data_IF_869111483626
#
_entry.id   IF_869111483626
#
_cell.length_a   1.000
_cell.length_b   1.000
_cell.length_c   1.000
_cell.angle_alpha   90.00
_cell.angle_beta   90.00
_cell.angle_gamma   90.00
#
_symmetry.space_group_name_H-M   'P 1'
#
loop_
_entity.id
_entity.type
_entity.pdbx_description
1 polymer ?
#
# COMPACT_ATOMS: atom_id res chain seq x y z
N UNK A 1 25.85 37.24 26.17
CA UNK A 1 25.42 37.09 24.42
C UNK A 1 25.11 35.64 24.96
N UNK A 2 23.52 35.26 24.97
CA UNK A 2 23.10 33.70 25.57
C UNK A 2 22.29 33.23 24.01
N UNK A 3 23.00 32.72 23.31
CA UNK A 3 22.78 32.11 22.10
C UNK A 3 21.70 30.98 22.08
N UNK A 4 20.62 31.31 22.09
CA UNK A 4 19.01 30.38 21.43
C UNK A 4 19.32 30.05 20.11
N UNK A 5 19.61 28.91 20.19
CA UNK A 5 19.82 27.92 18.96
C UNK A 5 18.26 27.78 19.15
N UNK A 6 17.43 28.20 17.76
CA UNK A 6 16.16 27.85 17.86
C UNK A 6 16.67 26.56 16.61
N UNK A 7 15.70 25.21 17.85
CA UNK A 7 15.71 23.85 17.01
C UNK A 7 15.04 23.71 15.77
N UNK A 8 16.32 23.08 14.66
CA UNK A 8 15.92 23.09 13.56
C UNK A 8 15.12 21.50 13.65
N UNK A 9 13.89 22.16 13.65
CA UNK A 9 12.47 20.97 13.76
C UNK A 9 13.24 19.83 12.02
N UNK A 10 13.33 19.44 12.57
CA UNK A 10 13.63 18.20 11.33
C UNK A 10 11.75 17.57 10.59
N UNK A 11 11.51 18.51 9.96
CA UNK A 11 10.72 18.03 9.37
C UNK A 11 11.40 16.95 8.49
N UNK A 12 11.57 15.76 8.78
CA UNK A 12 11.72 15.09 7.78
C UNK A 12 10.38 13.97 7.55
N UNK A 13 9.70 14.73 6.01
CA UNK A 13 8.70 14.62 5.53
C UNK A 13 8.93 13.23 4.98
N UNK A 14 8.21 12.32 5.04
CA UNK A 14 8.42 10.98 5.17
C UNK A 14 7.82 11.13 3.70
N UNK A 15 8.91 10.95 2.97
CA UNK A 15 8.42 11.13 1.51
C UNK A 15 8.08 9.23 1.38
N UNK A 16 7.13 8.79 1.68
CA UNK A 16 6.36 7.73 1.10
C UNK A 16 5.61 8.23 -0.29
N UNK A 17 6.62 7.78 -1.31
CA UNK A 17 6.89 8.10 -2.64
C UNK A 17 5.13 7.29 -2.78
N UNK A 18 4.20 7.77 -2.83
CA UNK A 18 2.94 6.70 -3.22
C UNK A 18 3.35 6.52 -4.91
N UNK A 19 3.21 5.57 -5.63
CA UNK A 19 3.40 5.21 -6.89
C UNK A 19 1.92 5.46 -7.17
N UNK A 20 2.24 5.12 -8.37
CA UNK A 20 0.32 4.48 -9.03
C UNK A 20 0.41 3.77 -9.53
N UNK A 21 -0.99 3.12 -9.55
CA UNK A 21 -1.17 1.54 -10.35
C UNK A 21 -2.14 1.88 -11.23
N UNK A 22 -1.96 1.31 -12.09
CA UNK A 22 -3.16 1.84 -13.71
C UNK A 22 -4.48 0.36 -13.38
N UNK A 23 -5.67 1.26 -13.19
CA UNK A 23 -7.16 -0.25 -13.29
C UNK A 23 -7.55 -0.69 -14.39
N UNK A 24 -7.79 -1.68 -14.97
CA UNK A 24 -8.37 -2.10 -15.68
C UNK A 24 -9.13 -1.51 -17.00
N UNK A 25 -9.87 -0.21 -16.30
CA UNK A 25 -10.54 0.74 -17.15
C UNK A 25 -9.44 1.97 -17.69
N UNK A 26 -8.20 1.96 -17.49
CA UNK A 26 -7.41 2.70 -17.42
C UNK A 26 -6.64 4.35 -16.71
N UNK A 27 -7.94 4.42 -15.54
CA UNK A 27 -7.54 5.22 -14.52
C UNK A 27 -5.90 4.59 -14.06
N UNK A 28 -5.55 6.25 -13.20
CA UNK A 28 -4.55 6.34 -12.48
C UNK A 28 -4.83 6.26 -10.93
N UNK A 29 -4.70 5.41 -9.92
CA UNK A 29 -4.93 5.35 -8.56
C UNK A 29 -3.39 5.28 -7.79
N UNK A 30 -3.32 6.34 -7.17
CA UNK A 30 -2.56 6.22 -5.48
C UNK A 30 -2.63 4.85 -4.99
N UNK A 31 -1.30 4.20 -4.87
CA UNK A 31 -1.10 3.43 -3.93
C UNK A 31 -1.75 3.44 -2.48
N UNK A 32 -1.37 4.37 -2.15
CA UNK A 32 -1.54 5.32 -0.41
C UNK A 32 -3.26 5.23 -0.64
N UNK A 33 -4.16 5.41 -1.33
CA UNK A 33 -5.14 6.32 -0.99
C UNK A 33 -5.68 4.66 -0.80
N UNK A 34 -5.39 3.53 -0.68
CA UNK A 34 -6.13 2.03 -0.47
C UNK A 34 -5.57 1.73 1.12
N UNK A 35 -4.95 2.08 1.53
CA UNK A 35 -4.36 1.97 3.10
C UNK A 35 -5.36 2.85 3.96
N UNK A 36 -6.37 1.61 4.27
CA UNK A 36 -7.45 1.26 5.38
C UNK A 36 -8.66 0.99 5.07
N UNK A 37 -8.43 0.90 3.79
CA UNK A 37 -10.13 0.33 2.92
C UNK A 37 -9.52 -1.28 3.44
N UNK A 38 -10.85 -1.88 2.98
CA UNK A 38 -10.84 -3.51 2.90
C UNK A 38 -9.93 -4.07 1.43
N UNK A 39 -9.53 -5.00 1.94
CA UNK A 39 -8.80 -5.98 0.96
C UNK A 39 -9.77 -6.46 0.04
N UNK A 40 -10.44 -7.05 -0.10
CA UNK A 40 -11.57 -7.55 -0.70
C UNK A 40 -12.38 -6.92 -1.67
N UNK A 41 -12.74 -5.40 -1.02
CA UNK A 41 -13.49 -4.50 -1.64
C UNK A 41 -12.71 -3.81 -2.90
N UNK A 42 -11.42 -3.67 -2.45
CA UNK A 42 -10.02 -3.03 -3.76
C UNK A 42 -10.08 -4.13 -4.93
N UNK A 43 -9.90 -5.29 -3.82
CA UNK A 43 -9.76 -6.86 -5.11
C UNK A 43 -10.95 -6.92 -6.12
N UNK A 44 -12.21 -6.86 -5.31
CA UNK A 44 -13.44 -6.77 -6.17
C UNK A 44 -13.64 -5.58 -6.91
N UNK A 45 -13.42 -4.36 -6.73
CA UNK A 45 -13.11 -3.31 -7.71
C UNK A 45 -12.37 -3.14 -8.93
N UNK A 46 -10.88 -4.06 -8.92
CA UNK A 46 -10.18 -3.39 -9.54
C UNK A 46 -9.65 -4.54 -10.20
N UNK A 47 -9.30 -5.32 -9.44
CA UNK A 47 -9.09 -6.95 -10.70
C UNK A 47 -10.22 -7.47 -10.74
N UNK A 48 -9.78 -8.80 -11.96
CA UNK A 48 -10.37 -9.75 -12.49
C UNK A 48 -9.61 -10.92 -12.66
N UNK A 49 -8.74 -11.04 -11.69
CA UNK A 49 -8.25 -12.17 -11.26
C UNK A 49 -8.35 -12.45 -9.54
N UNK A 50 -8.03 -13.64 -9.44
CA UNK A 50 -7.55 -14.07 -7.89
C UNK A 50 -6.15 -13.70 -7.58
N UNK A 51 -6.24 -13.19 -6.39
CA UNK A 51 -4.94 -12.99 -5.93
C UNK A 51 -3.81 -13.92 -6.10
N UNK A 52 -2.46 -13.55 -6.03
CA UNK A 52 -1.46 -14.71 -5.51
C UNK A 52 -1.04 -13.96 -4.11
N UNK A 53 -0.79 -15.21 -2.96
CA UNK A 53 -0.56 -14.65 -1.94
C UNK A 53 1.15 -15.31 -2.06
N UNK A 54 1.49 -13.57 -1.79
CA UNK A 54 3.35 -13.70 -1.51
C UNK A 54 3.67 -14.23 -0.19
N UNK A 55 4.63 -14.81 -0.15
CA UNK A 55 5.67 -15.55 0.72
C UNK A 55 5.75 -14.15 2.36
N UNK A 56 4.54 -14.17 2.96
CA UNK A 56 4.43 -13.16 3.63
C UNK A 56 3.24 -13.54 4.89
N UNK A 57 2.49 -14.82 4.70
CA UNK A 57 1.44 -14.93 5.35
C UNK A 57 2.21 -15.39 7.55
N UNK A 58 2.40 -14.77 7.83
CA UNK A 58 2.84 -14.85 9.22
C UNK A 58 1.17 -15.03 9.82
N UNK A 59 0.91 -15.26 11.21
CA UNK A 59 -0.42 -15.39 11.43
C UNK A 59 -1.42 -14.15 12.04
N UNK A 60 -1.01 -12.88 11.46
CA UNK A 60 -1.49 -11.24 11.74
C UNK A 60 -1.85 -11.03 10.09
N UNK A 61 -0.63 -11.50 9.27
CA UNK A 61 -0.44 -10.35 7.46
C UNK A 61 -0.76 -11.22 6.65
N UNK A 62 -1.82 -10.66 5.36
CA UNK A 62 -1.38 -11.11 4.09
C UNK A 62 -1.13 -10.46 3.36
N UNK A 63 0.05 -10.64 2.67
CA UNK A 63 0.46 -10.03 1.52
C UNK A 63 0.11 -10.85 0.40
N UNK A 64 -1.07 -9.92 -0.28
CA UNK A 64 -1.83 -10.37 -2.01
C UNK A 64 -1.22 -9.48 -2.91
N UNK A 65 -0.84 -10.28 -3.97
CA UNK A 65 -0.41 -9.74 -5.30
C UNK A 65 -1.63 -9.94 -6.30
N UNK A 66 -2.16 -8.72 -7.00
CA UNK A 66 -3.28 -8.92 -8.21
C UNK A 66 -2.09 -8.28 -9.74
N UNK A 67 -2.08 -9.52 -10.12
CA UNK A 67 -1.29 -9.52 -11.56
C UNK A 67 -1.95 -8.65 -12.48
N UNK A 68 -2.82 -8.56 -12.56
CA UNK A 68 -3.63 -7.82 -13.87
C UNK A 68 -3.87 -6.08 -13.59
N UNK A 69 -3.75 -5.01 -12.50
CA UNK A 69 -3.48 -3.97 -11.97
C UNK A 69 -1.72 -3.98 -11.48
N UNK A 70 -1.19 -4.86 -11.26
CA UNK A 70 0.01 -4.54 -10.89
C UNK A 70 0.75 -4.48 -9.41
N UNK A 71 -0.67 -4.81 -8.54
CA UNK A 71 -0.41 -3.88 -7.05
C UNK A 71 -0.14 -5.40 -6.20
N UNK A 72 0.64 -5.32 -5.50
CA UNK A 72 0.73 -5.80 -4.21
C UNK A 72 0.27 -5.38 -2.66
N UNK A 73 -0.75 -6.02 -1.96
CA UNK A 73 -1.76 -5.52 -1.01
C UNK A 73 -1.07 -5.79 0.08
N UNK A 74 -0.59 -5.46 1.64
CA UNK A 74 -0.55 -5.97 2.87
C UNK A 74 -1.59 -5.75 3.85
N UNK A 75 -1.95 -6.53 4.15
CA UNK A 75 -3.57 -6.06 4.99
C UNK A 75 -3.61 -6.96 6.25
N UNK A 76 -4.17 -6.57 7.05
CA UNK A 76 -4.60 -7.23 8.41
C UNK A 76 -5.49 -8.73 8.01
N UNK A 77 -5.19 -9.56 9.12
CA UNK A 77 -5.65 -11.01 8.77
C UNK A 77 -7.16 -10.46 9.40
N UNK A 78 -7.00 -10.38 10.53
CA UNK A 78 -8.56 -9.97 11.54
C UNK A 78 -9.60 -8.81 11.56
N UNK A 79 -8.82 -8.03 10.24
CA UNK A 79 -9.22 -6.51 10.29
C UNK A 79 -9.71 -6.58 8.75
N UNK A 80 -8.96 -7.41 7.74
CA UNK A 80 -8.54 -7.09 6.84
C UNK A 80 -8.51 -6.17 6.18
N UNK A 81 -8.63 -4.92 6.59
CA UNK A 81 -7.74 -3.69 6.43
C UNK A 81 -6.37 -3.85 6.00
N UNK A 82 -6.20 -2.81 4.42
CA UNK A 82 -4.64 -2.73 4.17
C UNK A 82 -4.02 -2.11 5.03
N UNK A 83 -2.57 -2.52 5.23
CA UNK A 83 -2.13 -1.38 5.46
C UNK A 83 -1.28 -1.06 4.98
N UNK A 84 -0.53 -1.60 3.84
CA UNK A 84 0.30 -1.23 2.81
C UNK A 84 -0.35 -1.81 1.59
N UNK A 85 0.00 -0.34 0.55
CA UNK A 85 -0.25 -0.84 -1.02
C UNK A 85 1.35 -0.69 -1.62
N UNK A 86 2.06 -0.94 -2.25
CA UNK A 86 2.58 -1.10 -3.24
C UNK A 86 2.42 -1.36 -4.98
N UNK A 87 2.86 -0.89 -5.39
CA UNK A 87 3.07 -0.96 -7.10
C UNK A 87 3.81 -2.46 -7.39
N UNK A 88 4.01 -2.91 -8.43
CA UNK A 88 4.26 -4.55 -8.73
C UNK A 88 4.19 -5.25 -7.93
N UNK A 89 5.16 -6.94 -7.98
CA UNK A 89 5.01 -7.87 -7.39
C UNK A 89 5.74 -8.35 -6.05
N UNK A 90 6.57 -7.37 -5.92
CA UNK A 90 7.86 -7.11 -4.58
C UNK A 90 8.00 -6.03 -4.08
N UNK A 91 7.23 -6.06 -3.00
CA UNK A 91 7.44 -4.51 -1.73
C UNK A 91 8.94 -4.30 -2.13
N UNK A 92 9.42 -3.09 -2.59
CA UNK A 92 11.02 -2.85 -2.50
C UNK A 92 11.02 -2.32 -1.30
#
# INVERSE_FOLDING_TARGET
MRKIIFVLLISTIISCKSENFKTLDGSEIKTSSLTGKNVFDVGNKFSKVLPQTLKGTNNQIWVTYYSDIDITLESDKSTEIILKAIKGKKPR
#
